data_IF_786218900234
#
_entry.id   IF_786218900234
#
_cell.length_a   1.000
_cell.length_b   1.000
_cell.length_c   1.000
_cell.angle_alpha   90.00
_cell.angle_beta   90.00
_cell.angle_gamma   90.00
#
_symmetry.space_group_name_H-M   'P 1'
#
loop_
_entity.id
_entity.type
_entity.pdbx_description
1 polymer ?
#
# COMPACT_ATOMS: atom_id res chain seq x y z
N UNK A 1 52.06 -11.27 -35.35
CA UNK A 1 50.32 -11.20 -36.21
C UNK A 1 49.26 -11.92 -35.81
N UNK A 2 48.56 -11.07 -35.69
CA UNK A 2 47.37 -10.72 -34.49
C UNK A 2 46.52 -11.90 -34.19
N UNK A 3 46.50 -12.22 -32.95
CA UNK A 3 45.15 -12.40 -32.42
C UNK A 3 44.03 -12.08 -31.88
N UNK A 4 43.05 -11.49 -32.90
CA UNK A 4 41.41 -11.10 -32.91
C UNK A 4 41.35 -10.83 -31.24
N UNK A 5 41.30 -10.28 -30.72
CA UNK A 5 40.64 -9.88 -29.46
C UNK A 5 39.13 -9.36 -29.63
N UNK A 6 38.16 -10.55 -29.81
CA UNK A 6 36.66 -10.53 -29.65
C UNK A 6 36.27 -9.26 -28.38
N UNK A 7 36.73 -7.90 -28.94
CA UNK A 7 36.10 -6.93 -27.98
C UNK A 7 34.75 -6.77 -28.05
N UNK A 8 34.41 -8.00 -26.91
CA UNK A 8 32.70 -7.49 -26.68
C UNK A 8 32.47 -6.51 -25.56
N UNK A 9 32.05 -5.57 -26.85
CA UNK A 9 31.23 -4.33 -26.08
C UNK A 9 30.57 -4.51 -25.14
N UNK A 10 30.15 -4.88 -23.88
CA UNK A 10 29.20 -4.92 -23.40
C UNK A 10 28.74 -3.04 -23.19
N UNK A 11 28.22 -3.14 -24.33
CA UNK A 11 27.92 -1.64 -24.38
C UNK A 11 26.89 -1.72 -23.07
N UNK A 12 27.28 -1.20 -22.32
CA UNK A 12 26.32 -0.60 -21.33
C UNK A 12 25.41 0.53 -21.99
N UNK A 13 24.19 -0.21 -23.34
CA UNK A 13 23.08 0.36 -23.36
C UNK A 13 22.57 0.69 -22.06
N UNK A 14 22.79 2.55 -21.84
CA UNK A 14 21.80 3.32 -21.15
C UNK A 14 20.93 2.77 -22.10
N UNK A 15 19.94 2.00 -21.16
CA UNK A 15 18.46 2.02 -21.78
C UNK A 15 17.95 2.93 -21.66
N UNK A 16 17.45 3.82 -23.03
CA UNK A 16 16.81 4.87 -23.21
C UNK A 16 15.42 4.27 -23.51
N UNK A 17 15.14 4.38 -21.30
CA UNK A 17 13.50 4.34 -21.19
C UNK A 17 12.92 4.95 -22.27
N UNK A 18 11.77 4.34 -23.16
CA UNK A 18 11.10 5.22 -23.65
C UNK A 18 10.08 5.85 -22.62
N UNK A 19 10.09 7.30 -22.42
CA UNK A 19 9.66 8.27 -21.61
C UNK A 19 8.96 9.05 -22.36
N UNK A 20 7.71 9.23 -22.25
CA UNK A 20 7.04 10.02 -22.86
C UNK A 20 6.47 11.60 -22.25
N UNK A 21 5.93 12.04 -22.95
CA UNK A 21 6.07 13.67 -23.00
C UNK A 21 4.55 13.72 -21.94
N UNK A 22 4.25 14.24 -21.08
CA UNK A 22 3.07 15.06 -20.56
C UNK A 22 3.02 16.36 -20.06
N UNK A 23 1.67 17.30 -20.79
CA UNK A 23 1.85 18.39 -20.80
C UNK A 23 0.75 19.33 -19.61
N UNK A 24 0.51 19.76 -18.87
CA UNK A 24 1.66 20.25 -18.63
C UNK A 24 2.67 19.43 -17.30
N UNK A 25 4.18 19.46 -17.72
CA UNK A 25 5.04 18.90 -16.79
C UNK A 25 5.39 19.03 -15.82
N UNK A 26 4.79 20.75 -15.20
CA UNK A 26 5.36 21.52 -14.44
C UNK A 26 4.00 22.00 -13.82
N UNK A 27 3.05 21.71 -12.76
CA UNK A 27 2.26 22.50 -12.28
C UNK A 27 2.26 23.64 -10.90
N UNK A 28 1.34 24.67 -10.78
CA UNK A 28 1.66 25.73 -10.08
C UNK A 28 0.75 25.15 -8.37
N UNK A 29 1.03 25.24 -7.60
CA UNK A 29 0.09 25.23 -6.48
C UNK A 29 0.32 25.95 -5.14
N UNK A 30 -0.70 26.69 -5.03
CA UNK A 30 -0.94 28.00 -3.67
C UNK A 30 -1.42 27.09 -2.48
N UNK A 31 -0.45 26.73 -1.42
CA UNK A 31 -0.86 26.46 -0.40
C UNK A 31 -0.90 26.70 0.50
N UNK A 32 -2.42 26.48 1.69
CA UNK A 32 -1.91 26.91 2.77
C UNK A 32 -2.29 26.36 4.23
N UNK A 33 -2.60 25.13 4.14
CA UNK A 33 -3.70 23.71 4.16
C UNK A 33 -2.95 22.82 3.62
N UNK A 34 -2.99 21.31 4.24
CA UNK A 34 -2.86 20.00 4.02
C UNK A 34 -3.31 19.43 4.73
N UNK A 35 -4.61 18.80 4.50
CA UNK A 35 -4.79 17.61 5.44
C UNK A 35 -4.63 16.46 4.76
N UNK A 36 -3.81 15.21 5.33
CA UNK A 36 -3.85 13.81 4.64
C UNK A 36 -4.19 13.17 5.70
N UNK A 37 -5.49 12.12 5.03
CA UNK A 37 -5.73 11.31 5.89
C UNK A 37 -5.81 9.29 5.13
N UNK A 38 -5.05 8.76 5.66
CA UNK A 38 -5.31 7.55 5.48
C UNK A 38 -6.30 6.81 6.47
N UNK A 39 -6.93 5.53 5.86
CA UNK A 39 -7.91 4.76 6.73
C UNK A 39 -7.30 3.48 6.16
N UNK A 40 -7.31 2.04 6.83
CA UNK A 40 -7.28 0.67 6.40
C UNK A 40 -7.60 0.35 5.27
N UNK A 41 -7.22 -0.36 4.08
CA UNK A 41 -7.87 -1.33 3.57
C UNK A 41 -7.88 -2.48 3.74
N UNK A 42 -9.35 -2.95 3.75
CA UNK A 42 -9.16 -4.72 4.48
C UNK A 42 -9.90 -5.32 3.26
N UNK A 43 -9.24 -6.02 2.70
CA UNK A 43 -9.65 -6.87 1.39
C UNK A 43 -10.35 -8.04 1.79
N UNK A 44 -11.59 -7.92 2.53
CA UNK A 44 -12.51 -8.98 2.77
C UNK A 44 -13.75 -8.57 2.37
N UNK A 45 -14.47 -9.45 2.30
CA UNK A 45 -16.13 -8.97 2.21
C UNK A 45 -16.93 -9.87 3.25
N UNK A 46 -18.00 -9.85 4.04
CA UNK A 46 -18.33 -9.92 5.08
C UNK A 46 -20.01 -10.47 4.47
N UNK A 47 -20.29 -11.79 5.23
CA UNK A 47 -22.02 -12.64 4.79
C UNK A 47 -22.59 -12.50 6.01
N UNK A 48 -23.77 -12.54 5.50
CA UNK A 48 -24.79 -12.73 7.00
C UNK A 48 -24.92 -14.59 6.66
N UNK A 49 -25.12 -14.90 8.30
CA UNK A 49 -25.28 -16.14 8.04
C UNK A 49 -26.16 -17.01 7.10
N UNK A 50 -25.30 -18.63 6.72
CA UNK A 50 -26.15 -18.87 5.59
C UNK A 50 -26.21 -18.23 4.31
N UNK A 51 -25.50 -17.44 4.08
CA UNK A 51 -26.11 -15.98 3.01
C UNK A 51 -24.60 -15.78 1.75
N UNK A 52 -24.68 -15.64 0.73
CA UNK A 52 -23.77 -15.47 -0.05
C UNK A 52 -24.13 -14.12 -1.31
N UNK A 53 -24.69 -13.87 -0.63
CA UNK A 53 -25.43 -12.18 -1.27
C UNK A 53 -24.31 -11.05 -0.77
N UNK A 54 -23.45 -10.37 -1.36
CA UNK A 54 -23.30 -8.96 -1.18
C UNK A 54 -23.48 -7.99 -1.21
N UNK A 55 -23.33 -7.46 0.01
CA UNK A 55 -23.73 -6.17 0.19
C UNK A 55 -23.16 -5.06 -0.50
N UNK A 56 -23.91 -3.91 -0.60
CA UNK A 56 -23.70 -2.86 -1.67
C UNK A 56 -22.49 -2.05 -0.80
N UNK A 57 -22.45 -1.68 0.13
CA UNK A 57 -21.09 -1.47 0.76
C UNK A 57 -20.01 -1.95 0.57
N UNK A 58 -19.91 -3.22 -0.29
CA UNK A 58 -18.20 -3.49 -0.60
C UNK A 58 -18.19 -3.27 -2.04
N UNK A 59 -19.10 -2.44 -2.55
CA UNK A 59 -19.14 -1.84 -4.27
C UNK A 59 -17.57 -1.30 -4.61
N UNK A 60 -17.27 0.05 -3.48
CA UNK A 60 -16.22 0.93 -3.20
C UNK A 60 -14.81 -0.02 -3.19
N UNK A 61 -14.85 -1.55 -2.42
CA UNK A 61 -14.14 -1.60 -2.25
C UNK A 61 -13.28 -2.95 -3.41
N UNK A 62 -14.60 -3.50 -4.01
CA UNK A 62 -14.52 -4.20 -5.18
C UNK A 62 -14.06 -3.65 -6.66
N UNK A 63 -14.28 -2.46 -6.62
CA UNK A 63 -14.49 -1.55 -7.37
C UNK A 63 -12.87 -1.10 -7.81
N UNK A 64 -12.33 -0.72 -6.54
CA UNK A 64 -10.93 -0.31 -6.39
C UNK A 64 -10.28 -1.43 -6.57
N UNK A 65 -10.29 -2.55 -5.89
CA UNK A 65 -9.69 -3.56 -6.26
C UNK A 65 -9.24 -4.02 -7.93
N UNK A 66 -10.50 -3.78 -8.68
CA UNK A 66 -10.53 -4.16 -10.05
C UNK A 66 -9.64 -3.11 -10.90
N UNK A 67 -9.55 -1.71 -10.10
CA UNK A 67 -8.94 -0.42 -10.73
C UNK A 67 -7.03 -1.06 -10.87
N UNK A 68 -6.95 -1.40 -9.54
CA UNK A 68 -5.49 -1.58 -9.62
C UNK A 68 -4.77 -2.82 -9.49
N UNK A 69 -5.75 -3.67 -10.03
CA UNK A 69 -5.53 -5.10 -11.01
C UNK A 69 -5.15 -4.17 -12.04
N UNK A 70 -6.14 -3.92 -12.76
CA UNK A 70 -5.88 -3.47 -14.33
C UNK A 70 -4.72 -3.04 -14.71
N UNK A 71 -3.97 -2.18 -13.03
CA UNK A 71 -2.84 -1.27 -13.55
C UNK A 71 -1.73 -2.50 -13.34
N UNK A 72 -1.42 -3.77 -12.30
CA UNK A 72 -1.01 -4.50 -12.15
C UNK A 72 -1.30 -5.67 -12.42
N UNK A 73 -0.56 -5.55 -13.81
CA UNK A 73 -0.34 -6.74 -14.45
C UNK A 73 0.07 -8.35 -14.17
N UNK A 74 1.31 -7.92 -13.14
CA UNK A 74 1.89 -9.19 -12.73
C UNK A 74 1.48 -10.30 -11.20
N UNK A 75 0.20 -10.10 -11.16
CA UNK A 75 -0.49 -10.22 -9.94
C UNK A 75 -1.41 -11.21 -10.20
N UNK A 76 -1.76 -12.53 -9.61
CA UNK A 76 -2.85 -12.99 -9.86
C UNK A 76 -3.54 -12.96 -8.55
N UNK A 77 -5.07 -11.99 -8.21
CA UNK A 77 -5.72 -12.31 -6.96
C UNK A 77 -6.70 -13.45 -6.90
N UNK A 78 -6.66 -13.58 -5.39
CA UNK A 78 -6.89 -14.84 -5.26
C UNK A 78 -8.03 -15.00 -4.27
N UNK A 79 -9.15 -15.18 -4.37
CA UNK A 79 -10.47 -15.34 -3.47
C UNK A 79 -10.86 -16.78 -2.69
N UNK A 80 -10.44 -16.65 -1.55
CA UNK A 80 -10.91 -18.13 -0.61
C UNK A 80 -12.47 -17.67 0.00
N UNK A 81 -13.13 -18.24 -0.19
CA UNK A 81 -14.04 -18.44 0.79
C UNK A 81 -14.19 -18.83 2.44
N UNK A 82 -14.89 -18.49 3.49
CA UNK A 82 -14.71 -19.12 4.55
C UNK A 82 -16.53 -19.38 4.99
N UNK A 83 -16.15 -20.14 5.89
CA UNK A 83 -17.64 -20.11 6.65
C UNK A 83 -17.60 -20.57 8.33
N UNK A 84 -18.53 -20.06 8.95
CA UNK A 84 -18.74 -20.38 10.33
C UNK A 84 -19.21 -21.26 10.86
N UNK A 85 -18.58 -22.97 11.61
CA UNK A 85 -18.76 -23.97 11.26
C UNK A 85 -20.21 -24.50 12.24
N UNK A 86 -20.44 -23.29 13.01
CA UNK A 86 -21.98 -23.45 13.37
C UNK A 86 -23.24 -22.63 13.01
N UNK A 87 -22.65 -21.51 12.37
CA UNK A 87 -23.80 -20.43 11.76
C UNK A 87 -23.84 -20.92 10.36
N UNK A 88 -23.02 -21.50 9.34
CA UNK A 88 -23.48 -21.57 8.27
C UNK A 88 -24.51 -22.96 7.73
N UNK A 89 -24.69 -23.68 9.06
CA UNK A 89 -25.75 -24.67 8.53
C UNK A 89 -24.83 -25.91 8.05
N UNK A 90 -25.76 -27.08 7.49
CA UNK A 90 -24.52 -28.16 7.46
C UNK A 90 -24.28 -28.32 5.66
N UNK A 91 -24.37 -27.17 4.93
CA UNK A 91 -23.97 -27.09 4.06
C UNK A 91 -22.73 -26.11 3.27
N UNK A 92 -22.10 -25.64 4.90
CA UNK A 92 -21.00 -24.71 5.10
C UNK A 92 -20.14 -24.66 4.62
N UNK A 93 -19.33 -26.07 3.54
CA UNK A 93 -18.71 -26.17 3.04
C UNK A 93 -18.53 -25.49 1.70
N UNK A 94 -20.04 -26.05 1.02
CA UNK A 94 -20.60 -25.69 -0.36
C UNK A 94 -20.12 -23.86 -0.63
N UNK A 95 -21.11 -23.35 0.22
CA UNK A 95 -21.62 -21.96 0.99
C UNK A 95 -20.37 -21.19 0.85
N UNK A 96 -19.18 -21.41 1.57
CA UNK A 96 -18.05 -21.13 1.25
C UNK A 96 -17.09 -21.11 -0.28
N UNK A 97 -17.63 -21.58 -0.78
CA UNK A 97 -17.12 -21.87 -1.96
C UNK A 97 -17.98 -20.77 -3.05
N UNK A 98 -18.98 -20.87 -2.67
CA UNK A 98 -20.41 -20.18 -3.72
C UNK A 98 -19.76 -18.69 -3.03
N UNK A 99 -19.31 -18.51 -1.87
CA UNK A 99 -18.99 -17.02 -1.53
C UNK A 99 -18.16 -16.49 -2.11
N UNK A 100 -16.68 -17.28 -2.40
CA UNK A 100 -15.60 -16.80 -3.16
C UNK A 100 -15.77 -17.00 -4.67
N UNK A 101 -17.01 -17.71 -5.33
CA UNK A 101 -17.27 -17.45 -6.50
C UNK A 101 -17.95 -15.55 -6.73
N UNK A 102 -19.09 -15.71 -6.11
CA UNK A 102 -19.81 -14.25 -6.09
C UNK A 102 -18.68 -13.17 -6.02
N UNK A 103 -17.69 -13.28 -4.95
CA UNK A 103 -17.13 -12.15 -4.66
C UNK A 103 -15.91 -11.73 -6.22
N UNK A 104 -15.32 -12.82 -6.72
CA UNK A 104 -14.85 -13.21 -8.24
C UNK A 104 -15.57 -12.17 -9.09
N UNK A 105 -16.77 -13.10 -9.53
CA UNK A 105 -17.56 -12.28 -10.17
C UNK A 105 -18.51 -11.00 -9.71
N UNK A 106 -18.40 -10.30 -8.71
CA UNK A 106 -18.20 -9.07 -8.37
C UNK A 106 -17.24 -8.29 -8.35
N UNK A 107 -16.09 -8.36 -8.47
CA UNK A 107 -15.28 -7.84 -9.00
C UNK A 107 -14.88 -7.64 -10.41
N UNK A 108 -15.08 -8.64 -11.64
CA UNK A 108 -15.06 -8.98 -12.56
C UNK A 108 -16.04 -7.86 -13.21
N UNK A 109 -17.48 -7.95 -12.77
CA UNK A 109 -18.40 -7.13 -13.09
C UNK A 109 -18.53 -5.38 -12.76
N UNK A 110 -17.77 -5.27 -11.99
CA UNK A 110 -17.61 -3.93 -11.56
C UNK A 110 -16.14 -3.21 -12.06
N UNK A 111 -15.53 -4.20 -13.12
CA UNK A 111 -14.45 -3.53 -13.74
C UNK A 111 -14.59 -3.67 -15.46
N UNK A 112 -14.30 -1.98 -15.72
CA UNK A 112 -14.13 -1.55 -16.97
C UNK A 112 -13.60 -1.91 -17.60
N UNK A 113 -12.18 -2.77 -16.96
CA UNK A 113 -11.03 -3.28 -17.95
C UNK A 113 -11.04 -4.92 -17.70
N UNK A 114 -12.68 -5.63 -17.24
CA UNK A 114 -12.55 -6.83 -17.75
C UNK A 114 -11.91 -8.06 -17.96
N UNK A 115 -11.41 -7.61 -19.43
CA UNK A 115 -10.65 -8.41 -20.43
C UNK A 115 -8.93 -8.15 -19.73
N UNK A 116 -8.60 -7.53 -19.18
CA UNK A 116 -7.38 -7.31 -18.71
C UNK A 116 -7.46 -7.85 -17.40
N UNK A 117 -8.08 -8.44 -16.84
CA UNK A 117 -8.05 -9.03 -15.10
C UNK A 117 -8.86 -10.54 -15.19
N UNK A 118 -9.79 -10.71 -16.17
CA UNK A 118 -10.61 -12.03 -15.76
C UNK A 118 -9.50 -13.21 -16.06
N UNK A 119 -8.14 -13.57 -16.17
CA UNK A 119 -7.92 -14.81 -16.28
C UNK A 119 -7.22 -14.58 -14.70
N UNK A 120 -6.97 -13.67 -13.90
CA UNK A 120 -6.14 -13.27 -13.11
C UNK A 120 -6.95 -13.31 -11.44
N UNK A 121 -8.12 -13.37 -11.91
CA UNK A 121 -8.78 -13.32 -10.84
C UNK A 121 -9.77 -14.61 -10.75
N UNK A 122 -9.05 -15.59 -9.86
CA UNK A 122 -9.12 -17.12 -9.52
C UNK A 122 -9.62 -17.19 -8.00
N UNK A 123 -10.75 -18.36 -8.12
CA UNK A 123 -11.22 -18.83 -6.86
C UNK A 123 -10.32 -20.10 -6.11
N UNK A 124 -9.99 -19.72 -4.86
CA UNK A 124 -9.11 -20.92 -4.30
C UNK A 124 -10.16 -22.54 -4.24
N UNK A 125 -9.92 -23.90 -4.73
CA UNK A 125 -10.70 -24.64 -4.14
C UNK A 125 -10.67 -25.09 -2.75
N UNK A 126 -10.44 -25.00 -1.84
CA UNK A 126 -10.38 -25.61 -0.70
C UNK A 126 -10.74 -24.37 0.48
N UNK A 127 -12.13 -24.99 0.83
CA UNK A 127 -13.09 -23.84 2.03
C UNK A 127 -12.41 -24.40 3.13
N UNK A 128 -11.61 -23.30 3.76
CA UNK A 128 -11.73 -23.13 4.56
C UNK A 128 -12.49 -22.87 6.08
N UNK A 129 -12.79 -23.83 7.20
CA UNK A 129 -13.16 -22.84 8.11
C UNK A 129 -12.91 -21.36 8.18
N UNK A 130 -13.19 -20.45 8.83
CA UNK A 130 -12.13 -19.62 9.09
C UNK A 130 -11.97 -19.90 10.44
N UNK A 131 -10.43 -20.77 10.78
CA UNK A 131 -9.65 -21.34 11.86
C UNK A 131 -9.22 -19.41 12.64
N UNK A 132 -10.10 -19.15 13.43
CA UNK A 132 -9.78 -18.60 14.53
C UNK A 132 -8.41 -17.39 14.29
N UNK A 133 -8.95 -16.15 13.78
CA UNK A 133 -8.31 -15.09 13.67
C UNK A 133 -8.10 -14.27 15.48
N UNK A 134 -9.17 -14.08 16.22
CA UNK A 134 -9.81 -13.84 16.66
C UNK A 134 -10.57 -14.58 18.16
N UNK A 135 -10.29 -16.27 18.15
CA UNK A 135 -10.97 -17.24 19.31
C UNK A 135 -11.20 -18.03 19.17
N UNK A 136 -11.94 -19.03 19.80
CA UNK A 136 -11.78 -20.55 19.64
C UNK A 136 -12.49 -20.87 19.01
N UNK A 137 -12.16 -21.92 18.15
CA UNK A 137 -13.05 -22.88 17.29
C UNK A 137 -14.14 -23.01 17.79
N UNK A 138 -15.81 -22.44 17.81
CA UNK A 138 -16.73 -22.42 17.78
C UNK A 138 -17.41 -21.64 19.03
N UNK A 139 -16.42 -20.33 19.05
CA UNK A 139 -17.45 -19.51 19.35
C UNK A 139 -18.54 -19.07 19.41
N UNK A 140 -19.57 -18.74 20.71
CA UNK A 140 -20.75 -18.73 20.24
C UNK A 140 -21.40 -17.14 20.06
N UNK A 141 -20.24 -16.43 20.55
CA UNK A 141 -20.22 -15.01 20.48
C UNK A 141 -20.36 -14.68 19.04
N UNK A 142 -21.83 -13.88 18.44
CA UNK A 142 -21.96 -13.66 17.75
C UNK A 142 -21.11 -12.71 16.84
N UNK A 143 -20.49 -11.88 17.60
CA UNK A 143 -19.60 -10.69 16.69
C UNK A 143 -18.29 -11.41 16.20
N UNK A 144 -17.84 -12.60 16.89
CA UNK A 144 -16.81 -13.58 16.32
C UNK A 144 -17.09 -14.02 15.38
N UNK A 145 -19.09 -14.86 15.45
CA UNK A 145 -19.20 -15.64 14.33
C UNK A 145 -19.34 -14.33 13.21
N UNK A 146 -19.55 -13.18 13.01
CA UNK A 146 -19.55 -12.76 12.28
C UNK A 146 -18.38 -12.26 11.42
N UNK A 147 -17.40 -12.39 11.99
CA UNK A 147 -15.80 -12.02 11.38
C UNK A 147 -15.65 -13.48 10.67
N UNK A 148 -15.90 -14.50 11.11
CA UNK A 148 -15.35 -15.34 10.05
C UNK A 148 -16.41 -15.63 9.11
N UNK A 149 -17.69 -15.37 8.92
CA UNK A 149 -18.57 -15.09 7.70
C UNK A 149 -17.94 -14.35 6.50
N UNK A 150 -16.67 -14.33 5.89
CA UNK A 150 -16.34 -14.06 4.81
C UNK A 150 -15.61 -14.82 3.85
N UNK A 151 -15.49 -13.89 2.98
CA UNK A 151 -14.06 -14.48 1.46
C UNK A 151 -13.29 -13.19 1.54
N UNK A 152 -11.87 -13.90 1.70
CA UNK A 152 -10.88 -12.72 2.00
C UNK A 152 -10.46 -12.76 0.43
N UNK A 153 -9.71 -11.74 -0.09
CA UNK A 153 -9.01 -11.52 -1.61
C UNK A 153 -7.27 -11.22 -0.87
N UNK A 154 -6.53 -12.20 -1.71
CA UNK A 154 -5.36 -12.06 -1.56
C UNK A 154 -4.61 -12.42 -2.75
N UNK A 155 -3.04 -11.81 -2.73
CA UNK A 155 -2.28 -11.88 -4.05
C UNK A 155 -1.54 -12.84 -3.73
N UNK A 156 -0.94 -13.71 -5.03
CA UNK A 156 0.20 -14.48 -4.99
C UNK A 156 1.36 -13.35 -5.99
N UNK A 157 2.40 -12.87 -5.43
CA UNK A 157 3.21 -12.26 -6.15
C UNK A 157 3.96 -13.62 -7.66
N UNK A 158 4.02 -13.43 -8.67
CA UNK A 158 4.49 -14.21 -9.86
C UNK A 158 6.07 -14.72 -9.74
N UNK A 159 6.76 -13.89 -9.03
CA UNK A 159 8.31 -14.25 -8.60
C UNK A 159 9.09 -13.61 -7.62
N UNK A 160 10.38 -14.18 -6.97
CA UNK A 160 10.68 -14.49 -6.22
C UNK A 160 12.74 -14.52 -6.06
N UNK A 161 13.28 -13.22 -5.49
CA UNK A 161 14.43 -13.38 -6.08
C UNK A 161 15.79 -13.37 -4.79
N UNK A 162 17.16 -13.98 -4.95
CA UNK A 162 17.80 -14.16 -4.44
C UNK A 162 18.22 -12.67 -4.47
N UNK A 163 19.26 -12.19 -2.77
CA UNK A 163 19.68 -10.73 -2.78
C UNK A 163 20.75 -10.48 -3.80
N UNK A 164 21.65 -11.38 -3.90
CA UNK A 164 22.67 -11.46 -4.39
C UNK A 164 22.32 -11.75 -6.13
N UNK A 165 21.81 -12.30 -6.31
CA UNK A 165 21.10 -12.07 -8.12
C UNK A 165 21.03 -11.01 -8.34
N UNK A 166 20.36 -10.04 -7.87
CA UNK A 166 19.31 -8.84 -7.72
C UNK A 166 20.97 -7.67 -7.67
N UNK A 167 21.61 -7.73 -6.74
CA UNK A 167 22.75 -6.90 -6.51
C UNK A 167 24.00 -7.14 -7.74
N UNK A 168 23.69 -8.36 -8.34
CA UNK A 168 24.68 -8.55 -9.49
C UNK A 168 23.99 -8.39 -10.83
N UNK A 169 22.64 -8.22 -10.90
CA UNK A 169 22.13 -7.61 -12.17
C UNK A 169 20.98 -6.81 -11.95
N UNK A 170 21.64 -5.81 -12.30
CA UNK A 170 21.00 -4.14 -11.51
C UNK A 170 19.58 -4.46 -13.43
N UNK A 171 19.79 -4.96 -14.61
CA UNK A 171 18.91 -5.47 -15.31
C UNK A 171 17.75 -6.01 -15.12
N UNK A 172 17.28 -7.11 -13.99
CA UNK A 172 15.80 -7.87 -13.92
C UNK A 172 15.41 -6.70 -13.24
N UNK A 173 16.25 -6.35 -11.91
CA UNK A 173 15.65 -5.54 -11.06
C UNK A 173 14.86 -4.44 -11.34
N UNK A 174 15.56 -3.30 -12.40
CA UNK A 174 14.80 -2.50 -12.66
C UNK A 174 13.51 -2.81 -13.95
N UNK A 175 13.43 -4.04 -14.56
CA UNK A 175 12.59 -4.75 -15.23
C UNK A 175 10.88 -5.00 -14.55
N UNK A 176 11.46 -5.81 -13.12
CA UNK A 176 10.30 -5.78 -12.84
C UNK A 176 9.52 -4.58 -11.65
N UNK A 177 10.14 -3.81 -11.42
CA UNK A 177 9.41 -2.61 -10.75
C UNK A 177 9.08 -1.62 -11.43
N UNK A 178 9.82 -1.70 -13.19
CA UNK A 178 9.42 -0.34 -13.79
C UNK A 178 8.39 -1.27 -14.52
N UNK A 179 8.11 -1.97 -14.97
CA UNK A 179 6.86 -2.78 -15.90
C UNK A 179 5.89 -2.92 -14.86
N UNK A 180 6.05 -3.04 -13.65
CA UNK A 180 4.91 -2.93 -12.70
C UNK A 180 4.60 -1.81 -11.80
N UNK A 181 3.95 -0.88 -12.40
CA UNK A 181 4.04 0.50 -11.25
C UNK A 181 3.59 0.28 -10.06
N UNK A 182 2.84 -0.46 -9.76
CA UNK A 182 2.51 -0.91 -8.84
C UNK A 182 3.18 -2.54 -7.75
N UNK A 183 3.89 -2.62 -8.68
CA UNK A 183 5.07 -3.52 -7.57
C UNK A 183 6.11 -3.07 -6.58
N UNK A 184 6.19 -3.26 -5.27
CA UNK A 184 7.54 -2.60 -4.52
C UNK A 184 8.34 -4.64 -4.14
N UNK A 185 9.75 -3.53 -3.94
CA UNK A 185 10.60 -4.76 -3.48
C UNK A 185 10.78 -4.54 -1.81
N UNK A 186 10.90 -5.72 -0.78
CA UNK A 186 11.45 -5.81 0.00
C UNK A 186 12.81 -6.47 0.06
N UNK A 187 13.53 -5.76 0.44
CA UNK A 187 14.92 -6.15 0.68
C UNK A 187 15.10 -6.76 1.93
N UNK A 188 14.98 -7.91 2.17
CA UNK A 188 15.45 -8.80 3.87
C UNK A 188 16.29 -9.28 3.61
N UNK A 189 17.09 -8.41 4.75
CA UNK A 189 18.64 -8.74 5.29
C UNK A 189 19.04 -8.25 6.98
N UNK A 190 20.38 -8.64 7.45
CA UNK A 190 20.68 -7.97 8.58
C UNK A 190 21.16 -6.83 8.39
N UNK A 191 21.81 -6.71 6.91
CA UNK A 191 22.89 -5.22 6.70
C UNK A 191 22.10 -4.79 6.09
N UNK A 192 21.51 -3.37 6.50
CA UNK A 192 21.56 -2.50 5.68
C UNK A 192 21.71 -1.81 4.70
N UNK A 193 23.27 -2.02 4.72
CA UNK A 193 23.83 -1.56 3.39
C UNK A 193 23.79 -2.69 2.26
N UNK A 194 23.14 -3.82 2.20
CA UNK A 194 22.64 -4.51 0.94
C UNK A 194 21.48 -3.79 0.51
N UNK A 195 20.39 -3.23 1.19
CA UNK A 195 19.54 -2.52 0.77
C UNK A 195 20.00 -1.06 -0.54
N UNK A 196 21.42 -0.26 0.83
CA UNK A 196 22.06 0.89 -0.13
C UNK A 196 22.66 0.43 -1.60
N UNK A 197 22.95 -0.34 -1.57
CA UNK A 197 23.79 -0.43 -2.63
C UNK A 197 22.28 -1.09 -4.03
N UNK A 198 21.88 -1.85 -3.17
CA UNK A 198 20.38 -1.84 -4.51
C UNK A 198 19.90 -0.77 -4.68
N UNK A 199 19.39 0.21 -4.06
CA UNK A 199 18.64 1.58 -4.06
C UNK A 199 19.62 2.64 -4.85
N UNK A 200 20.52 2.44 -4.88
CA UNK A 200 22.07 3.37 -5.52
C UNK A 200 21.60 3.13 -7.17
N UNK A 201 21.65 1.62 -7.45
CA UNK A 201 21.35 1.41 -8.84
C UNK A 201 20.31 1.41 -10.03
N UNK A 202 19.30 1.74 -9.15
CA UNK A 202 17.55 2.10 -8.77
C UNK A 202 17.71 3.27 -9.73
N UNK A 203 16.66 3.48 -11.20
CA UNK A 203 16.19 5.07 -11.29
C UNK A 203 15.19 5.44 -10.00
N UNK A 204 15.36 6.95 -9.78
CA UNK A 204 14.52 7.37 -8.70
C UNK A 204 13.52 7.22 -8.15
N UNK A 205 12.88 7.01 -9.65
CA UNK A 205 11.09 7.02 -9.73
C UNK A 205 10.68 5.66 -9.05
N UNK A 206 11.79 4.45 -9.00
CA UNK A 206 11.67 3.05 -8.28
C UNK A 206 11.83 2.93 -7.32
N UNK A 207 13.22 3.77 -6.83
CA UNK A 207 13.79 3.56 -5.44
C UNK A 207 12.92 4.02 -4.40
N UNK A 208 11.30 4.72 -4.84
CA UNK A 208 10.73 5.04 -3.57
C UNK A 208 9.86 3.42 -3.20
N UNK A 209 10.05 2.69 -4.07
CA UNK A 209 8.77 1.13 -4.03
C UNK A 209 10.41 0.02 -3.59
N UNK A 210 10.71 0.19 -3.05
CA UNK A 210 11.76 -0.75 -2.55
C UNK A 210 12.44 -0.19 -0.72
N UNK A 211 11.66 -1.26 -0.15
CA UNK A 211 11.85 -0.96 1.42
C UNK A 211 12.90 -2.35 1.47
N UNK A 212 13.30 -1.94 3.18
CA UNK A 212 14.33 -2.75 3.80
C UNK A 212 13.29 -3.49 5.32
N UNK A 213 13.61 -4.75 5.20
CA UNK A 213 13.66 -5.53 6.49
C UNK A 213 14.20 -6.35 6.94
N UNK A 214 14.78 -5.99 8.48
CA UNK A 214 16.22 -6.91 9.60
C UNK A 214 15.30 -8.29 9.51
N UNK A 215 16.35 -8.87 9.17
CA UNK A 215 15.62 -10.31 8.69
C UNK A 215 17.22 -11.42 8.17
N UNK A 216 17.16 -12.49 9.94
CA UNK A 216 18.26 -13.46 9.05
C UNK A 216 18.01 -13.65 7.72
N UNK A 217 17.18 -13.74 7.20
CA UNK A 217 17.12 -14.31 5.86
C UNK A 217 18.13 -13.46 4.96
N UNK A 218 18.84 -13.36 3.73
CA UNK A 218 19.35 -12.42 3.25
C UNK A 218 18.59 -12.36 1.40
N UNK A 219 17.61 -12.23 1.18
CA UNK A 219 16.39 -12.35 0.03
C UNK A 219 15.74 -11.13 -0.15
N UNK A 220 15.49 -11.27 -1.75
CA UNK A 220 14.51 -9.70 -2.36
C UNK A 220 13.43 -10.18 -2.83
N UNK A 221 12.18 -10.00 -1.96
CA UNK A 221 10.70 -11.04 -2.54
C UNK A 221 10.00 -9.17 -2.76
N UNK A 222 10.03 -9.47 -4.27
CA UNK A 222 8.82 -8.59 -5.22
C UNK A 222 7.53 -9.08 -4.83
N UNK A 223 6.35 -7.94 -4.70
CA UNK A 223 4.79 -7.93 -4.09
C UNK A 223 4.57 -7.12 -4.93
N UNK A 224 2.98 -7.51 -5.45
CA UNK A 224 2.11 -6.59 -6.07
C UNK A 224 0.94 -6.53 -5.14
N UNK A 225 0.77 -6.56 -3.96
CA UNK A 225 0.03 -6.45 -2.69
C UNK A 225 -0.64 -5.03 -2.93
N UNK A 226 0.01 -3.93 -3.71
CA UNK A 226 -0.82 -3.25 -4.08
C UNK A 226 -2.24 -3.15 -4.33
N UNK A 227 -2.76 -4.27 -5.02
CA UNK A 227 -3.85 -4.50 -5.50
C UNK A 227 -4.84 -4.61 -4.43
N UNK A 228 -4.56 -5.22 -3.13
CA UNK A 228 -5.27 -5.54 -2.07
C UNK A 228 -4.91 -4.80 -0.75
N UNK A 229 -3.71 -4.15 -0.60
CA UNK A 229 -3.50 -3.39 0.81
C UNK A 229 -3.37 -2.18 1.19
N UNK A 230 -3.16 -1.50 -0.45
CA UNK A 230 -2.76 -0.17 0.02
C UNK A 230 -4.14 0.27 0.96
N UNK A 231 -3.91 1.12 1.48
CA UNK A 231 -4.78 2.01 2.33
C UNK A 231 -5.72 2.97 1.64
N UNK A 232 -6.90 3.51 1.96
CA UNK A 232 -7.33 4.78 1.17
C UNK A 232 -7.22 5.88 1.68
N UNK A 233 -7.18 7.08 0.78
CA UNK A 233 -6.30 8.41 0.95
C UNK A 233 -7.32 9.45 0.68
N UNK A 234 -7.38 10.17 1.93
CA UNK A 234 -8.36 11.68 1.39
C UNK A 234 -6.98 11.92 1.55
N UNK A 235 -7.32 13.42 0.57
CA UNK A 235 -6.50 14.58 0.64
C UNK A 235 -7.47 15.96 0.86
N UNK A 236 -7.39 16.91 1.71
CA UNK A 236 -7.71 18.18 2.01
C UNK A 236 -6.68 18.97 1.65
N UNK A 237 -7.10 20.14 0.86
CA UNK A 237 -6.08 20.90 0.17
C UNK A 237 -7.02 22.29 0.95
N UNK A 238 -6.30 23.15 1.22
CA UNK A 238 -6.45 24.78 1.41
C UNK A 238 -5.85 25.30 0.18
N UNK A 239 -6.49 25.96 -0.07
CA UNK A 239 -5.67 26.64 -1.59
C UNK A 239 -5.63 26.32 -3.02
N UNK A 240 -4.80 26.70 -3.58
CA UNK A 240 -5.55 26.29 -5.15
C UNK A 240 -4.71 25.18 -6.13
N UNK A 241 -4.82 24.71 -6.73
CA UNK A 241 -3.65 23.91 -7.90
C UNK A 241 -3.81 24.86 -9.10
N UNK A 242 -2.74 25.01 -10.14
CA UNK A 242 -2.96 25.96 -11.37
C UNK A 242 -3.74 25.25 -12.22
N UNK A 243 -3.75 24.04 -12.49
CA UNK A 243 -4.16 22.58 -13.94
C UNK A 243 -4.92 21.41 -12.63
N UNK A 244 -5.98 20.81 -13.08
CA UNK A 244 -6.97 19.91 -12.61
C UNK A 244 -6.32 18.67 -13.55
N UNK A 245 -6.04 18.44 -14.64
CA UNK A 245 -5.26 17.65 -15.92
C UNK A 245 -3.79 18.19 -16.17
N UNK A 246 -3.68 16.59 -16.70
CA UNK A 246 -2.51 16.75 -17.10
C UNK A 246 -3.18 15.27 -18.93
N UNK A 247 -2.09 16.42 -19.82
CA UNK A 247 -2.41 15.25 -21.05
C UNK A 247 -0.70 14.62 -21.50
N UNK A 248 -1.22 13.08 -21.63
CA UNK A 248 -0.36 12.22 -22.10
C UNK A 248 -0.46 12.06 -23.67
N UNK A 249 1.20 12.52 -23.89
CA UNK A 249 1.32 11.70 -25.76
C UNK A 249 1.46 10.70 -26.01
N UNK A 250 1.59 9.83 -24.96
CA UNK A 250 1.52 7.73 -25.87
C UNK A 250 0.49 7.44 -26.20
N UNK A 251 0.42 6.80 -26.74
CA UNK A 251 -1.23 6.18 -27.43
C UNK A 251 -1.29 5.10 -26.76
N UNK A 252 -2.04 4.99 -25.98
CA UNK A 252 -2.73 3.58 -25.20
C UNK A 252 -3.91 3.33 -24.91
N UNK A 253 -4.41 2.14 -24.60
CA UNK A 253 -5.29 1.95 -24.35
C UNK A 253 -6.14 2.06 -22.95
N UNK A 254 -5.00 2.18 -22.03
CA UNK A 254 -4.93 2.22 -20.33
C UNK A 254 -3.77 3.20 -19.91
N UNK A 255 -4.50 4.16 -19.36
CA UNK A 255 -3.17 4.87 -18.81
C UNK A 255 -3.57 4.90 -16.93
N UNK A 256 -2.75 5.28 -16.30
CA UNK A 256 -2.32 5.19 -15.12
C UNK A 256 -1.83 6.27 -14.46
N UNK A 257 -2.57 7.28 -13.24
CA UNK A 257 -2.00 8.49 -12.53
C UNK A 257 -1.76 7.83 -11.34
N UNK A 258 -0.14 7.81 -11.16
CA UNK A 258 0.56 7.33 -10.32
C UNK A 258 1.70 8.06 -9.70
N UNK A 259 1.64 8.02 -8.03
CA UNK A 259 2.18 9.01 -7.40
C UNK A 259 3.67 8.12 -7.01
N UNK A 260 4.41 8.94 -6.72
CA UNK A 260 5.92 8.13 -6.73
C UNK A 260 6.44 7.09 -6.38
N UNK A 261 5.57 7.04 -5.27
CA UNK A 261 5.42 5.69 -3.79
C UNK A 261 4.37 4.23 -4.31
N UNK A 262 4.30 4.43 -5.48
CA UNK A 262 3.58 4.02 -6.11
C UNK A 262 1.74 4.08 -5.45
N UNK A 263 1.37 5.13 -5.36
CA UNK A 263 -0.28 4.98 -5.70
C UNK A 263 -0.90 5.44 -6.58
N UNK A 264 -1.93 4.75 -7.03
CA UNK A 264 -2.74 4.81 -7.92
C UNK A 264 -3.72 5.90 -7.42
N UNK A 265 -3.35 7.15 -8.51
CA UNK A 265 -4.50 7.92 -8.02
C UNK A 265 -6.11 7.42 -8.85
N UNK A 266 -5.69 7.14 -9.94
CA UNK A 266 -6.56 6.60 -10.70
C UNK A 266 -5.86 6.24 -12.35
N UNK A 267 -7.14 5.25 -12.69
CA UNK A 267 -7.17 4.65 -14.10
C UNK A 267 -7.64 5.18 -14.90
N UNK A 268 -7.38 5.43 -16.33
CA UNK A 268 -7.87 6.53 -17.34
C UNK A 268 -8.33 5.78 -18.68
N UNK A 269 -8.95 5.87 -19.61
CA UNK A 269 -9.12 5.39 -20.97
C UNK A 269 -8.83 6.04 -21.84
N UNK A 270 -8.30 7.56 -21.43
CA UNK A 270 -8.07 8.95 -22.55
C UNK A 270 -6.46 9.31 -22.01
N UNK A 271 -5.61 9.67 -22.92
CA UNK A 271 -4.89 10.31 -22.44
C UNK A 271 -4.83 12.03 -21.44
N UNK A 272 -6.31 12.42 -21.93
CA UNK A 272 -6.45 13.27 -20.69
C UNK A 272 -6.96 12.61 -19.25
N UNK A 273 -5.81 13.41 -18.29
CA UNK A 273 -5.84 12.79 -17.50
C UNK A 273 -6.54 13.37 -15.78
N UNK A 274 -7.85 13.92 -15.64
CA UNK A 274 -8.24 14.60 -14.54
C UNK A 274 -8.18 13.93 -13.27
N UNK A 275 -6.83 14.79 -12.43
CA UNK A 275 -7.12 14.15 -11.09
C UNK A 275 -6.98 14.62 -10.02
N UNK A 276 -8.59 15.80 -9.82
CA UNK A 276 -9.20 16.03 -8.82
C UNK A 276 -7.81 17.23 -7.44
N UNK A 277 -8.39 16.59 -6.72
CA UNK A 277 -7.07 17.18 -5.74
C UNK A 277 -6.76 15.70 -5.07
N UNK A 278 -5.46 16.93 -4.74
CA UNK A 278 -3.90 15.71 -4.84
C UNK A 278 -3.01 16.29 -4.03
N UNK A 279 -2.23 15.70 -3.69
CA UNK A 279 -1.03 16.54 -2.34
C UNK A 279 -0.08 16.63 -3.45
N UNK A 280 0.33 17.88 -3.22
CA UNK A 280 1.25 18.33 -4.78
C UNK A 280 2.95 18.10 -4.57
N UNK A 281 3.13 17.78 -3.06
CA UNK A 281 4.81 17.39 -2.79
C UNK A 281 5.04 16.52 -3.36
N UNK A 282 4.29 15.47 -3.67
CA UNK A 282 4.89 14.35 -4.77
C UNK A 282 5.35 14.20 -5.76
N UNK A 283 6.34 13.75 -6.31
CA UNK A 283 6.18 13.49 -7.91
C UNK A 283 4.86 12.83 -8.29
N UNK A 284 4.37 12.92 -9.45
CA UNK A 284 3.62 11.68 -10.13
C UNK A 284 3.66 11.88 -11.73
N UNK A 285 3.68 10.52 -11.86
CA UNK A 285 3.36 9.95 -13.14
C UNK A 285 2.37 9.15 -13.80
N UNK A 286 2.25 9.56 -14.78
CA UNK A 286 1.24 8.93 -16.29
C UNK A 286 2.04 7.83 -16.54
N UNK A 287 1.34 6.62 -16.09
CA UNK A 287 1.89 4.99 -17.20
C UNK A 287 1.30 5.01 -18.18
N UNK A 288 1.56 4.53 -19.28
CA UNK A 288 0.62 4.09 -20.25
C UNK A 288 1.21 2.67 -20.51
N UNK A 289 -0.23 1.62 -20.76
CA UNK A 289 0.13 0.25 -21.14
C UNK A 289 0.53 0.80 -22.74
N UNK A 290 1.41 0.09 -22.98
CA UNK A 290 1.74 -0.32 -24.77
C UNK A 290 1.32 -2.34 -24.55
N UNK A 291 0.98 -2.31 -25.90
CA UNK A 291 0.61 -3.29 -26.50
C UNK A 291 1.73 -3.92 -27.30
N UNK A 292 2.39 -4.97 -27.17
CA UNK A 292 4.12 -5.33 -27.64
C UNK A 292 3.43 -6.74 -28.05
N UNK A 293 4.19 -7.45 -29.74
CA UNK A 293 3.84 -8.71 -29.82
C UNK A 293 4.65 -9.74 -28.52
N UNK A 294 5.53 -9.61 -27.46
CA UNK A 294 5.87 -10.32 -26.28
C UNK A 294 5.30 -10.01 -25.19
N UNK A 295 4.01 -9.53 -25.17
CA UNK A 295 2.90 -8.80 -24.26
C UNK A 295 3.09 -7.03 -23.65
N UNK A 296 2.10 -7.17 -23.09
CA UNK A 296 1.40 -5.92 -22.23
C UNK A 296 2.95 -5.37 -21.83
N UNK A 297 3.99 -3.97 -21.47
CA UNK A 297 4.79 -3.39 -21.49
C UNK A 297 3.99 -2.03 -20.49
N UNK A 298 4.71 -1.34 -19.51
CA UNK A 298 4.35 -0.10 -19.24
C UNK A 298 5.32 0.95 -19.77
N UNK A 299 5.09 1.98 -20.28
CA UNK A 299 5.42 3.48 -20.48
C UNK A 299 5.55 4.21 -19.93
N UNK A 300 6.57 5.05 -18.92
CA UNK A 300 6.72 5.81 -17.77
C UNK A 300 6.71 7.33 -18.62
N UNK A 301 5.67 8.50 -17.59
CA UNK A 301 6.34 9.72 -18.62
C UNK A 301 7.39 10.07 -17.35
N UNK A 302 7.89 11.52 -18.39
CA UNK A 302 8.69 12.34 -17.05
C UNK A 302 7.59 12.56 -15.86
N UNK A 303 8.68 12.97 -14.57
CA UNK A 303 7.72 13.09 -13.29
C UNK A 303 7.38 14.40 -13.49
N UNK A 304 5.99 14.90 -13.40
CA UNK A 304 4.96 15.73 -13.04
C UNK A 304 5.31 16.41 -11.50
N UNK A 305 6.24 17.47 -11.75
CA UNK A 305 6.26 18.20 -10.43
C UNK A 305 5.11 19.41 -10.22
N UNK A 306 5.46 20.15 -8.90
CA UNK A 306 4.59 20.78 -8.40
C UNK A 306 5.27 21.90 -8.28
N UNK A 307 5.32 22.97 -8.58
CA UNK A 307 5.73 23.94 -7.81
C UNK A 307 4.86 25.01 -6.48
N UNK A 308 5.56 24.46 -4.99
CA UNK A 308 4.20 24.75 -4.05
C UNK A 308 4.69 26.07 -3.78
N UNK A 309 3.89 27.04 -3.67
CA UNK A 309 4.37 28.61 -2.89
C UNK A 309 3.16 28.61 -1.91
N UNK A 310 3.33 29.17 -0.52
CA UNK A 310 2.51 29.66 0.15
C UNK A 310 2.70 29.40 1.87
N UNK A 311 2.27 29.73 3.13
CA UNK A 311 2.93 29.56 4.17
C UNK A 311 2.38 27.90 5.08
N UNK A 312 2.62 26.72 4.75
CA UNK A 312 1.73 25.53 5.38
C UNK A 312 1.74 25.53 6.46
N UNK A 313 0.11 25.12 6.82
CA UNK A 313 -0.14 23.96 7.82
C UNK A 313 -0.48 22.41 7.55
N UNK A 314 -0.06 21.86 8.35
CA UNK A 314 -0.38 20.48 8.01
C UNK A 314 -0.36 19.45 9.15
N UNK A 315 -1.16 18.28 8.91
CA UNK A 315 -1.86 17.60 10.15
C UNK A 315 -1.88 16.48 9.12
N UNK A 316 -1.22 15.38 8.93
CA UNK A 316 -0.70 14.03 8.43
C UNK A 316 -1.22 13.01 9.09
N UNK A 317 -2.39 11.67 8.80
CA UNK A 317 -2.98 10.76 9.41
C UNK A 317 -2.75 9.60 8.79
N UNK A 318 -1.46 8.71 8.78
CA UNK A 318 -1.29 7.55 7.88
C UNK A 318 -1.17 5.96 8.68
N UNK A 319 -2.14 5.54 8.35
CA UNK A 319 -2.19 3.97 8.69
C UNK A 319 -1.02 3.06 8.72
N UNK A 320 -0.47 2.38 9.67
CA UNK A 320 0.59 1.79 9.48
C UNK A 320 0.39 -0.06 9.37
N UNK A 321 -0.66 -0.28 9.69
CA UNK A 321 -0.35 -1.99 9.89
C UNK A 321 -2.21 -2.22 11.02
N UNK A 322 -2.65 -3.26 10.48
CA UNK A 322 -3.71 -3.74 11.48
C UNK A 322 -3.45 -4.73 12.40
N UNK A 323 -4.04 -5.31 13.41
CA UNK A 323 -2.97 -6.18 14.50
C UNK A 323 -4.45 -7.26 14.23
N UNK A 324 -3.91 -8.47 14.95
CA UNK A 324 -4.47 -9.27 15.31
C UNK A 324 -5.07 -9.44 16.61
N UNK A 325 -6.46 -9.74 18.04
CA UNK A 325 -5.78 -9.59 19.30
C UNK A 325 -4.82 -10.10 19.88
N UNK A 326 -4.18 -11.70 19.49
CA UNK A 326 -3.45 -12.09 20.13
C UNK A 326 -1.65 -11.86 19.74
N UNK A 327 -1.99 -10.78 18.63
CA UNK A 327 -0.59 -10.49 18.20
C UNK A 327 0.41 -9.85 19.53
N UNK A 328 1.58 -10.26 19.56
CA UNK A 328 2.21 -9.31 20.31
C UNK A 328 3.55 -9.10 19.68
N UNK A 329 3.86 -9.33 18.45
CA UNK A 329 5.00 -9.14 17.95
C UNK A 329 4.82 -8.11 16.50
N UNK A 330 5.61 -7.10 15.86
CA UNK A 330 5.66 -6.34 15.01
C UNK A 330 4.34 -7.47 13.95
N UNK A 331 3.99 -6.74 12.73
CA UNK A 331 3.84 -7.75 11.71
C UNK A 331 4.24 -7.77 10.44
N UNK A 332 4.89 -8.92 10.30
CA UNK A 332 6.10 -9.02 9.08
C UNK A 332 5.55 -8.98 7.56
N UNK A 333 4.00 -8.61 7.43
CA UNK A 333 3.12 -8.41 6.51
C UNK A 333 3.67 -7.65 5.23
N UNK A 334 3.86 -7.93 4.17
CA UNK A 334 4.85 -6.89 3.09
C UNK A 334 4.18 -5.40 2.85
N UNK A 335 2.71 -5.71 2.88
CA UNK A 335 1.91 -4.32 3.70
C UNK A 335 2.64 -2.95 4.43
N UNK A 336 2.82 -3.64 5.51
CA UNK A 336 2.94 -3.50 6.92
C UNK A 336 4.46 -2.96 6.79
N UNK A 337 5.43 -3.27 6.46
CA UNK A 337 6.83 -3.18 6.28
C UNK A 337 6.96 -2.00 5.25
N UNK A 338 6.20 -1.98 3.93
CA UNK A 338 5.79 -1.16 3.18
C UNK A 338 5.84 0.56 3.70
N UNK A 339 4.29 0.54 4.24
CA UNK A 339 3.81 1.58 4.93
C UNK A 339 4.63 1.99 5.95
N UNK A 340 5.16 1.39 7.29
CA UNK A 340 6.08 1.84 8.13
C UNK A 340 7.35 2.43 6.77
N UNK A 341 8.24 1.96 6.44
CA UNK A 341 8.95 3.05 4.98
C UNK A 341 8.50 3.83 4.33
N UNK A 342 7.40 4.12 3.96
CA UNK A 342 6.67 5.30 3.36
C UNK A 342 6.23 6.39 4.69
N UNK A 343 6.09 5.80 5.66
CA UNK A 343 5.96 6.98 6.88
C UNK A 343 7.25 7.40 7.19
N UNK A 344 8.48 6.81 7.53
CA UNK A 344 9.44 6.99 8.20
C UNK A 344 10.26 7.67 7.08
N UNK A 345 10.57 7.79 5.89
CA UNK A 345 10.60 8.81 4.24
C UNK A 345 9.57 9.64 4.73
N UNK A 346 8.45 9.80 4.79
CA UNK A 346 7.50 11.03 4.60
C UNK A 346 8.22 11.95 5.95
N UNK A 347 8.71 11.08 7.08
CA UNK A 347 9.18 11.89 8.54
C UNK A 347 10.56 12.99 7.80
N UNK A 348 11.20 12.03 6.97
CA UNK A 348 13.08 12.91 6.73
C UNK A 348 12.12 13.44 5.35
N UNK A 349 11.49 13.61 4.63
CA UNK A 349 11.19 14.46 3.69
C UNK A 349 10.69 15.87 4.01
N UNK A 350 9.96 15.87 5.22
CA UNK A 350 9.52 16.82 5.78
C UNK A 350 10.45 17.31 7.02
N UNK A 351 11.48 16.75 7.56
CA UNK A 351 12.34 17.68 8.24
C UNK A 351 13.77 18.11 7.45
N UNK A 352 13.91 17.34 6.19
CA UNK A 352 14.14 18.08 5.18
C UNK A 352 14.34 19.14 4.49
N UNK A 353 13.18 19.14 4.35
CA UNK A 353 12.00 21.16 4.30
C UNK A 353 11.85 21.74 4.92
N UNK A 354 12.63 21.42 5.98
CA UNK A 354 12.57 22.55 7.26
C UNK A 354 11.57 23.01 8.40
N UNK A 355 10.84 21.42 8.39
CA UNK A 355 9.69 21.50 9.34
C UNK A 355 10.12 21.11 10.47
N UNK A 356 9.76 21.48 12.13
CA UNK A 356 9.48 21.21 12.72
C UNK A 356 8.14 19.89 13.03
N UNK A 357 8.43 18.55 14.07
CA UNK A 357 7.49 18.07 13.70
C UNK A 357 6.80 17.61 14.85
N UNK A 358 5.80 17.01 15.42
CA UNK A 358 5.02 16.22 16.26
C UNK A 358 4.29 15.09 16.06
N UNK A 359 4.92 14.23 16.18
CA UNK A 359 4.56 12.73 15.42
C UNK A 359 4.01 11.97 16.65
N UNK A 360 2.85 11.27 16.26
CA UNK A 360 2.04 10.60 17.70
C UNK A 360 1.60 9.51 16.78
N UNK A 361 2.50 8.17 17.31
CA UNK A 361 2.09 7.14 16.95
C UNK A 361 1.11 6.29 17.96
N UNK A 362 -0.05 5.84 17.07
CA UNK A 362 -1.27 6.04 17.70
C UNK A 362 -1.96 4.40 18.21
N UNK A 363 -1.83 3.32 18.51
CA UNK A 363 -2.45 2.07 18.28
C UNK A 363 -4.11 2.37 18.89
N UNK A 364 -4.36 1.41 18.24
CA UNK A 364 -6.04 1.13 18.51
C UNK A 364 -6.45 -0.36 18.62
N UNK A 365 -7.44 -0.46 19.23
CA UNK A 365 -7.87 -1.73 19.14
C UNK A 365 -9.80 -1.68 19.19
N UNK A 366 -10.62 -2.63 18.73
CA UNK A 366 -11.57 -2.80 18.81
C UNK A 366 -12.46 -2.77 20.55
N UNK A 367 -13.53 -2.69 20.88
CA UNK A 367 -14.35 -2.59 21.78
C UNK A 367 -14.26 -3.63 22.41
N UNK A 368 -13.52 -4.21 23.36
CA UNK A 368 -13.05 -5.36 24.74
C UNK A 368 -13.67 -4.43 25.40
N UNK A 369 -13.98 -5.92 26.68
CA UNK A 369 -14.78 -5.83 27.87
C UNK A 369 -14.04 -5.25 29.06
N UNK A 370 -12.68 -5.03 28.52
CA UNK A 370 -11.61 -4.50 29.32
C UNK A 370 -10.99 -3.52 28.90
N UNK A 371 -11.40 -2.26 28.92
CA UNK A 371 -11.19 -0.87 28.30
C UNK A 371 -9.45 -0.75 29.21
N UNK A 372 -8.70 -1.17 30.42
CA UNK A 372 -7.42 -0.82 30.02
C UNK A 372 -6.67 -1.53 29.83
N UNK A 373 -7.32 -2.98 29.55
CA UNK A 373 -6.38 -4.08 28.73
C UNK A 373 -6.85 -3.31 27.16
N UNK A 374 -6.94 -3.18 26.76
CA UNK A 374 -6.96 -2.66 25.34
C UNK A 374 -6.29 -1.40 25.10
N UNK A 375 -6.45 -0.25 26.57
CA UNK A 375 -5.75 0.77 26.27
C UNK A 375 -4.10 0.33 26.10
N UNK A 376 -3.64 -0.93 27.06
CA UNK A 376 -2.42 -0.96 26.92
C UNK A 376 -1.74 -1.94 26.12
N UNK A 377 -2.65 -2.79 25.24
CA UNK A 377 -2.70 -3.69 24.25
C UNK A 377 -2.12 -2.72 22.82
N UNK A 378 -2.97 -1.64 22.50
CA UNK A 378 -2.95 -0.69 21.86
C UNK A 378 -1.63 0.26 21.83
N UNK A 379 -1.91 0.76 22.97
CA UNK A 379 0.12 1.18 23.16
C UNK A 379 0.93 0.67 23.02
N UNK A 380 1.13 -1.06 23.46
CA UNK A 380 2.07 -2.02 23.37
C UNK A 380 2.47 -1.74 21.87
N UNK A 381 1.33 -1.91 21.04
CA UNK A 381 1.38 -2.37 19.41
C UNK A 381 1.61 -1.12 18.58
N UNK A 382 1.05 0.54 19.35
CA UNK A 382 1.99 1.67 19.28
C UNK A 382 3.27 1.75 19.77
N UNK A 383 4.24 1.26 20.75
CA UNK A 383 5.36 1.12 20.80
C UNK A 383 6.27 0.31 19.80
N UNK A 384 5.99 -0.80 19.31
CA UNK A 384 6.63 -1.47 18.64
C UNK A 384 6.66 -1.38 17.51
N UNK A 385 5.41 -0.40 16.75
CA UNK A 385 5.39 0.45 15.07
C UNK A 385 6.49 1.55 15.51
N UNK A 386 5.99 2.43 16.87
CA UNK A 386 6.86 3.27 16.82
C UNK A 386 8.69 3.38 16.84
N UNK A 387 9.22 2.11 17.50
CA UNK A 387 10.56 1.77 17.58
C UNK A 387 11.17 1.18 15.89
N UNK A 388 10.04 0.23 15.03
CA UNK A 388 10.29 0.17 13.91
C UNK A 388 10.36 1.34 12.49
N UNK A 389 9.64 2.38 13.25
CA UNK A 389 9.65 3.44 12.29
C UNK A 389 10.98 4.36 12.20
N UNK A 390 11.49 4.47 13.82
CA UNK A 390 12.56 5.09 14.47
C UNK A 390 13.75 4.75 13.69
N UNK A 391 13.91 3.02 14.01
CA UNK A 391 15.06 2.25 13.13
C UNK A 391 15.38 2.55 11.60
N UNK A 392 13.81 2.52 11.35
CA UNK A 392 13.95 3.14 9.59
C UNK A 392 14.39 4.48 9.15
N UNK A 393 14.44 5.42 9.85
CA UNK A 393 14.70 6.53 9.80
C UNK A 393 16.20 6.75 10.15
N UNK A 394 16.43 6.27 10.88
CA UNK A 394 17.97 6.02 11.35
C UNK A 394 18.93 5.06 9.86
N UNK A 395 18.13 4.24 9.92
CA UNK A 395 18.87 3.35 8.27
C UNK A 395 18.94 4.12 6.93
N UNK A 396 17.77 5.10 7.32
CA UNK A 396 17.81 5.72 5.60
C UNK A 396 18.85 6.92 5.80
N UNK A 397 18.92 7.57 6.84
CA UNK A 397 19.63 8.89 6.95
C UNK A 397 21.13 8.11 7.82
N UNK A 398 21.57 7.15 7.71
CA UNK A 398 22.83 6.73 8.13
C UNK A 398 23.42 7.47 9.52
N UNK A 399 22.56 7.72 9.89
CA UNK A 399 23.02 8.22 11.28
C UNK A 399 23.30 6.87 12.93
N UNK A 400 24.05 7.47 13.71
CA UNK A 400 24.20 6.30 14.36
C UNK A 400 23.42 6.11 15.82
N UNK A 401 23.18 7.99 16.27
CA UNK A 401 22.28 8.61 17.43
C UNK A 401 21.22 9.19 16.82
N UNK A 402 20.18 8.20 16.51
CA UNK A 402 18.81 9.04 15.76
C UNK A 402 18.35 9.95 16.85
N UNK A 403 18.56 9.48 18.47
CA UNK A 403 17.91 10.66 19.38
C UNK A 403 18.78 12.31 19.05
N UNK A 404 19.83 12.06 18.83
CA UNK A 404 20.47 13.23 18.61
C UNK A 404 20.27 14.16 17.03
N UNK A 405 20.00 13.36 15.90
CA UNK A 405 19.16 14.08 15.21
C UNK A 405 18.15 14.38 14.99
N UNK A 406 16.89 13.45 15.95
CA UNK A 406 15.98 14.30 15.93
C UNK A 406 15.41 15.53 17.08
N UNK A 407 16.57 15.46 18.05
CA UNK A 407 16.85 16.85 18.61
C UNK A 407 17.28 17.86 18.11
N UNK A 408 18.10 17.69 17.07
CA UNK A 408 18.89 18.63 16.20
C UNK A 408 17.71 19.52 15.13
N UNK A 409 16.51 18.52 15.07
CA UNK A 409 15.74 18.77 14.03
C UNK A 409 14.53 18.96 14.50
N UNK A 410 14.15 19.41 15.71
CA UNK A 410 12.97 19.71 16.30
C UNK A 410 12.03 18.62 16.07
N UNK A 411 11.99 17.26 16.01
CA UNK A 411 11.46 16.01 15.78
C UNK A 411 10.91 15.61 17.18
N UNK A 412 9.66 15.66 17.86
CA UNK A 412 9.21 15.23 18.74
C UNK A 412 8.39 13.74 18.59
N UNK A 413 8.58 12.78 18.94
CA UNK A 413 8.04 11.47 18.54
C UNK A 413 7.34 10.86 19.88
N UNK A 414 6.33 10.24 20.02
CA UNK A 414 5.58 9.33 21.20
C UNK A 414 4.30 8.65 20.51
N UNK A 415 4.48 7.42 21.86
CA UNK A 415 3.41 6.41 21.95
C UNK A 415 1.80 6.85 22.50
N UNK A 416 1.43 6.24 21.95
CA UNK A 416 -0.64 6.08 22.54
C UNK A 416 -1.56 5.08 22.66
N UNK A 417 -1.97 4.36 23.13
CA UNK A 417 -3.07 3.58 23.08
C UNK A 417 -4.29 4.25 23.24
N UNK A 418 -5.09 4.40 22.11
CA UNK A 418 -6.53 4.48 22.27
C UNK A 418 -7.42 3.13 22.28
N UNK A 419 -8.90 3.64 22.78
CA UNK A 419 -9.66 2.71 23.29
C UNK A 419 -10.86 2.50 21.86
N UNK A 420 -11.18 1.25 22.32
CA UNK A 420 -12.01 0.72 21.47
C UNK A 420 -13.09 1.78 20.28
N UNK A 421 -13.65 2.88 21.44
CA UNK A 421 -14.69 3.87 20.94
C UNK A 421 -14.82 5.12 19.79
N UNK A 422 -12.52 4.70 19.66
CA UNK A 422 -12.52 5.93 18.28
C UNK A 422 -12.49 4.99 17.17
N UNK A 423 -13.75 5.19 16.32
CA UNK A 423 -13.39 4.19 14.95
C UNK A 423 -12.82 5.45 14.03
N UNK A 424 -11.93 4.93 13.20
CA UNK A 424 -11.50 4.90 11.88
C UNK A 424 -12.27 5.96 11.04
N UNK A 425 -12.05 7.09 11.29
CA UNK A 425 -12.83 7.65 9.76
C UNK A 425 -12.02 8.35 8.93
N UNK A 426 -12.50 9.14 7.55
CA UNK A 426 -12.01 9.47 6.12
C UNK A 426 -12.52 10.84 6.14
N UNK A 427 -12.15 11.58 5.90
CA UNK A 427 -12.63 13.02 5.53
C UNK A 427 -14.09 12.90 6.28
N UNK A 428 -13.66 13.02 7.44
CA UNK A 428 -14.79 13.62 8.24
C UNK A 428 -16.00 12.46 8.48
N UNK A 429 -15.81 11.38 7.76
CA UNK A 429 -17.03 10.40 8.15
C UNK A 429 -16.24 9.45 8.60
N UNK A 430 -17.35 8.63 9.27
CA UNK A 430 -16.73 7.02 10.06
C UNK A 430 -16.41 6.14 8.83
N UNK A 431 -15.60 5.17 8.46
CA UNK A 431 -15.13 4.89 7.53
C UNK A 431 -15.08 3.01 8.58
N UNK A 432 -14.72 2.67 9.34
CA UNK A 432 -14.72 1.50 10.20
C UNK A 432 -15.80 1.70 11.63
N UNK A 433 -17.09 1.21 11.01
CA UNK A 433 -18.43 1.11 12.21
C UNK A 433 -17.99 0.09 12.73
N UNK A 434 -17.64 -0.06 13.88
CA UNK A 434 -17.71 -1.11 15.20
C UNK A 434 -19.15 -1.94 14.81
N UNK A 435 -19.96 -1.79 14.39
CA UNK A 435 -21.44 -2.49 14.66
C UNK A 435 -20.98 -3.80 13.73
N UNK A 436 -20.04 -3.15 12.19
CA UNK A 436 -20.17 -3.90 11.36
C UNK A 436 -18.95 -5.05 11.28
N UNK A 437 -18.53 -6.21 10.83
CA UNK A 437 -16.98 -7.12 11.21
C UNK A 437 -15.96 -6.31 10.08
N UNK A 438 -15.76 -5.69 9.79
CA UNK A 438 -14.72 -5.09 8.67
C UNK A 438 -14.10 -3.88 9.60
N UNK A 439 -15.12 -3.09 9.90
CA UNK A 439 -14.90 -1.95 10.72
C UNK A 439 -14.53 -2.29 12.07
N UNK A 440 -14.71 -3.20 12.95
CA UNK A 440 -14.18 -3.74 13.87
C UNK A 440 -12.58 -4.47 13.36
N UNK A 441 -12.43 -4.96 12.54
CA UNK A 441 -11.36 -5.52 12.09
C UNK A 441 -10.30 -4.12 11.62
N UNK A 442 -10.84 -3.21 11.12
CA UNK A 442 -10.39 -2.33 10.43
C UNK A 442 -9.78 -1.17 11.89
N UNK A 443 -10.51 -1.25 13.24
CA UNK A 443 -10.54 -0.45 14.18
C UNK A 443 -9.15 -1.24 14.91
N UNK A 444 -8.76 -2.56 15.21
CA UNK A 444 -7.42 -3.28 15.54
C UNK A 444 -6.25 -2.71 14.75
N UNK A 445 -5.97 -1.14 14.43
CA UNK A 445 -4.54 -0.90 14.19
C UNK A 445 -3.86 0.18 14.36
N UNK A 446 -2.67 0.19 13.89
CA UNK A 446 -1.69 1.34 14.39
C UNK A 446 -1.67 2.53 13.37
N UNK A 447 -1.70 3.59 13.56
CA UNK A 447 -1.17 4.89 12.67
C UNK A 447 -0.67 5.99 13.49
N UNK A 448 -0.28 7.02 12.40
CA UNK A 448 0.86 7.97 12.78
C UNK A 448 0.37 8.67 12.20
N UNK A 449 0.48 10.07 13.34
CA UNK A 449 -0.39 11.30 13.21
C UNK A 449 1.07 12.42 13.34
N UNK A 450 0.98 12.96 12.20
CA UNK A 450 2.33 13.84 11.81
C UNK A 450 1.58 15.31 11.75
N UNK A 451 1.85 16.01 12.76
CA UNK A 451 1.52 17.52 12.57
C UNK A 451 3.29 18.33 12.52
N UNK A 452 3.29 19.29 11.12
CA UNK A 452 3.98 19.58 10.87
C UNK A 452 3.90 21.03 10.95
N UNK A 453 4.97 21.84 11.78
CA UNK A 453 4.78 23.34 11.69
C UNK A 453 6.38 24.30 10.86
N UNK A 454 5.84 25.06 10.48
CA UNK A 454 6.99 25.96 9.86
C UNK A 454 7.02 27.75 10.12
#
# INVERSE_FOLDING_TARGET
MFRKVLFILVSITALSYAQFGVSPSTIKAKVNRITYEVVPFYPAVFFRSGSQNIDARFNPLLSEIAKRLALNVDVVVEVRGYFHPRGDGEDKVSLAMRRAIKVKDAILNLSKNKNLIKDRVVTQPSPDPARMDRGVAGSTDPKIQAENQLAVISTAPMTKFSADELIKDTYKHVKILEYNPLAFAIVRSQNPGDWREITEKLPPHVVWRVFYFSSFERKVTVHGDWVVRRPWCNVELGGKISADAVNASAKSQLYGFIREDGYSVGVFATPTISFGVIDPRWNYYVVALEESPAGNSWAWSKPIKFKISGKEERTERWFVVNYDLPDIKLSEEPYAIANRFVVARRIIELVDAGFKLDVTVVGHTDVLKDEERSRQQSLYWAQLEMGAIIDIVAICKNVGKIGDWFDEHGVKITARGEMGNKPATLGGKIFCDNSLPEGRLGNRRVEVVIKATR
#
